data_IF_077181701859
#
_entry.id   IF_077181701859
#
_cell.length_a   1.000
_cell.length_b   1.000
_cell.length_c   1.000
_cell.angle_alpha   90.00
_cell.angle_beta   90.00
_cell.angle_gamma   90.00
#
_symmetry.space_group_name_H-M   'P 1'
#
loop_
_entity.id
_entity.type
_entity.pdbx_description
1 polymer ?
#
# COMPACT_ATOMS: atom_id res chain seq x y z
N UNK A 1 -7.81 -14.25 -30.94
CA UNK A 1 -6.81 -13.83 -29.75
C UNK A 1 -6.84 -12.40 -30.12
N UNK A 2 -7.51 -11.49 -30.32
CA UNK A 2 -7.84 -10.25 -29.69
C UNK A 2 -8.95 -9.79 -28.74
N UNK A 3 -9.47 -11.03 -28.15
CA UNK A 3 -10.66 -10.83 -26.74
C UNK A 3 -9.90 -11.82 -25.97
N UNK A 4 -9.13 -12.24 -26.26
CA UNK A 4 -8.06 -12.81 -25.15
C UNK A 4 -6.99 -11.83 -24.58
N UNK A 5 -6.77 -10.79 -25.48
CA UNK A 5 -5.31 -9.87 -25.63
C UNK A 5 -6.37 -8.46 -24.33
N UNK A 6 -7.34 -8.58 -24.73
CA UNK A 6 -8.46 -7.46 -24.32
C UNK A 6 -8.53 -7.62 -22.66
N UNK A 7 -9.21 -9.33 -22.64
CA UNK A 7 -9.42 -9.59 -21.57
C UNK A 7 -8.12 -9.46 -20.61
N UNK A 8 -6.74 -10.04 -20.64
CA UNK A 8 -5.38 -10.51 -20.20
C UNK A 8 -4.94 -8.74 -19.93
N UNK A 9 -5.43 -8.15 -20.38
CA UNK A 9 -4.59 -6.58 -20.58
C UNK A 9 -5.72 -6.37 -19.46
N UNK A 10 -6.95 -6.26 -19.71
CA UNK A 10 -7.82 -5.54 -18.63
C UNK A 10 -7.70 -5.87 -17.10
N UNK A 11 -7.48 -7.20 -16.83
CA UNK A 11 -7.34 -7.23 -15.99
C UNK A 11 -5.77 -7.66 -14.99
N UNK A 12 -4.95 -7.28 -15.93
CA UNK A 12 -3.66 -6.72 -15.25
C UNK A 12 -4.11 -5.47 -15.30
N UNK A 13 -4.20 -4.51 -16.01
CA UNK A 13 -4.53 -3.26 -15.34
C UNK A 13 -5.26 -3.25 -13.84
N UNK A 14 -6.08 -4.06 -14.19
CA UNK A 14 -7.47 -3.78 -12.31
C UNK A 14 -6.43 -4.77 -11.23
N UNK A 15 -5.51 -5.38 -11.52
CA UNK A 15 -4.38 -5.72 -10.56
C UNK A 15 -3.40 -4.88 -10.67
N UNK A 16 -2.72 -4.55 -11.14
CA UNK A 16 -1.96 -2.85 -11.28
C UNK A 16 -2.47 -2.05 -10.70
N UNK A 17 -3.37 -1.27 -11.15
CA UNK A 17 -4.18 -0.10 -9.85
C UNK A 17 -4.65 -0.64 -8.55
N UNK A 18 -4.64 -2.12 -8.45
CA UNK A 18 -5.28 -2.07 -6.80
C UNK A 18 -4.03 -2.13 -6.18
N UNK A 19 -2.92 -2.64 -6.80
CA UNK A 19 -1.67 -2.35 -6.36
C UNK A 19 -0.95 -1.10 -6.05
N UNK A 20 -1.16 -0.22 -7.02
CA UNK A 20 -0.80 1.23 -6.86
C UNK A 20 -1.52 1.62 -5.70
N UNK A 21 -2.73 1.85 -5.29
CA UNK A 21 -3.45 2.10 -4.46
C UNK A 21 -3.34 1.98 -3.26
N UNK A 22 -2.66 0.22 -2.79
CA UNK A 22 -2.52 -0.48 -1.91
C UNK A 22 -1.09 0.22 -1.00
N UNK A 23 0.10 0.71 -2.12
CA UNK A 23 1.32 0.98 -2.00
C UNK A 23 1.30 2.47 -1.65
N UNK A 24 0.35 3.33 -2.38
CA UNK A 24 -0.27 4.48 -1.27
C UNK A 24 -0.85 4.78 -0.67
N UNK A 25 -1.66 3.89 -0.66
CA UNK A 25 -2.31 4.00 1.20
C UNK A 25 -1.09 3.54 2.32
N UNK A 26 -0.36 3.07 2.09
CA UNK A 26 0.57 2.19 3.11
C UNK A 26 1.92 3.40 3.08
N UNK A 27 2.35 4.01 1.77
CA UNK A 27 2.77 5.31 2.02
C UNK A 27 2.33 6.01 2.83
N UNK A 28 1.19 6.72 2.58
CA UNK A 28 0.17 7.68 3.13
C UNK A 28 0.07 7.31 4.96
N UNK A 29 -0.18 6.29 5.22
CA UNK A 29 -0.65 5.45 6.49
C UNK A 29 0.66 5.42 7.26
N UNK A 30 1.73 4.93 7.10
CA UNK A 30 3.46 5.01 7.61
C UNK A 30 2.87 6.30 8.08
N UNK A 31 3.54 7.77 6.91
CA UNK A 31 3.69 8.91 7.27
C UNK A 31 2.96 9.66 8.43
N UNK A 32 1.97 9.16 8.38
CA UNK A 32 0.82 9.53 9.16
C UNK A 32 1.44 9.13 10.79
N UNK A 33 1.50 8.10 10.58
CA UNK A 33 1.96 7.39 11.95
C UNK A 33 3.02 7.69 12.19
N UNK A 34 4.06 8.19 11.66
CA UNK A 34 5.34 8.67 12.09
C UNK A 34 5.37 10.21 12.88
N UNK A 35 4.65 11.02 11.65
CA UNK A 35 3.83 12.31 12.57
C UNK A 35 3.49 12.49 13.46
N UNK A 36 2.57 11.49 13.70
CA UNK A 36 1.64 10.95 14.98
C UNK A 36 2.86 10.65 16.38
N UNK A 37 3.61 9.91 16.14
CA UNK A 37 4.39 9.74 17.05
C UNK A 37 5.10 10.17 17.55
N UNK A 38 5.77 11.64 16.19
CA UNK A 38 6.55 12.81 16.78
C UNK A 38 6.26 13.64 17.10
N UNK A 39 4.97 13.96 17.10
CA UNK A 39 4.55 15.17 17.36
C UNK A 39 3.81 15.20 19.05
N UNK A 40 3.45 13.19 18.97
CA UNK A 40 3.10 12.82 20.52
C UNK A 40 4.44 12.81 21.49
N UNK A 41 5.32 12.47 21.03
CA UNK A 41 6.68 12.44 21.52
C UNK A 41 7.43 13.57 22.03
N UNK A 42 7.25 14.53 21.24
CA UNK A 42 7.22 15.95 21.47
C UNK A 42 7.09 16.82 22.68
N UNK A 43 5.55 16.67 22.65
CA UNK A 43 4.63 17.36 23.36
C UNK A 43 4.74 16.54 24.52
N UNK A 44 4.83 15.01 24.69
CA UNK A 44 4.69 14.52 26.20
C UNK A 44 6.30 14.79 26.72
N UNK A 45 7.56 14.97 25.77
CA UNK A 45 8.90 16.01 26.29
C UNK A 45 8.68 17.30 26.81
N UNK A 46 7.90 18.25 26.22
CA UNK A 46 7.48 19.62 26.55
C UNK A 46 6.74 19.31 28.05
N UNK A 47 5.92 18.29 28.01
CA UNK A 47 5.10 17.88 29.48
C UNK A 47 6.06 17.44 31.02
N UNK A 48 7.30 16.65 30.31
CA UNK A 48 8.43 16.11 31.11
C UNK A 48 8.83 17.62 31.64
N UNK A 49 9.12 18.65 31.05
CA UNK A 49 10.09 19.63 31.26
C UNK A 49 9.54 20.49 32.36
N UNK A 50 7.81 20.49 32.47
CA UNK A 50 7.25 21.18 33.52
C UNK A 50 6.82 19.91 34.49
N UNK A 51 6.49 18.91 34.48
CA UNK A 51 6.78 17.77 35.92
C UNK A 51 7.28 16.76 35.27
N UNK A 52 8.43 16.64 35.76
CA UNK A 52 9.51 15.15 35.85
C UNK A 52 9.13 14.06 35.77
N UNK A 53 8.00 13.87 36.62
CA UNK A 53 7.34 12.60 37.97
C UNK A 53 6.44 11.98 36.30
N UNK A 54 5.72 12.90 35.33
CA UNK A 54 4.69 12.39 34.88
C UNK A 54 5.05 10.90 34.11
N UNK A 55 5.86 10.45 33.37
CA UNK A 55 6.16 9.73 32.99
C UNK A 55 6.76 8.44 34.45
N UNK A 56 6.96 8.81 35.57
CA UNK A 56 7.86 7.80 36.36
C UNK A 56 9.41 8.56 36.30
N UNK A 57 10.00 7.54 36.96
CA UNK A 57 11.94 7.64 37.03
C UNK A 57 12.35 7.87 35.77
N UNK A 58 11.91 6.62 34.84
CA UNK A 58 12.22 6.43 33.52
C UNK A 58 11.74 7.44 32.27
N UNK A 59 10.99 8.01 32.71
CA UNK A 59 10.18 8.97 31.40
C UNK A 59 11.06 9.88 30.31
N UNK A 60 12.56 10.10 30.94
CA UNK A 60 13.80 10.75 29.77
C UNK A 60 14.06 9.76 29.32
N UNK A 61 14.37 8.50 29.83
CA UNK A 61 15.07 6.97 28.88
C UNK A 61 14.68 6.84 27.99
N UNK A 62 12.89 6.36 28.74
CA UNK A 62 11.44 5.94 27.27
C UNK A 62 11.64 7.08 26.26
N UNK A 63 11.67 9.11 26.55
CA UNK A 63 11.29 9.82 25.49
C UNK A 63 12.46 9.44 24.50
N UNK A 64 13.75 9.06 24.85
CA UNK A 64 15.23 8.97 23.99
C UNK A 64 14.52 7.55 23.06
N UNK A 65 14.71 6.51 23.75
CA UNK A 65 13.92 5.21 23.12
C UNK A 65 12.98 5.83 21.96
N UNK A 66 11.81 6.02 22.00
CA UNK A 66 11.07 6.38 21.04
C UNK A 66 11.59 7.23 20.18
N UNK A 67 12.10 8.10 20.09
CA UNK A 67 12.75 9.04 19.24
C UNK A 67 14.11 8.17 18.43
N UNK A 68 14.81 7.03 18.71
CA UNK A 68 15.45 6.22 18.21
C UNK A 68 14.29 5.95 17.71
N UNK A 69 13.77 4.96 17.93
CA UNK A 69 12.28 3.95 16.88
C UNK A 69 12.15 4.39 16.15
N UNK A 70 11.22 5.82 16.23
CA UNK A 70 10.85 6.79 15.33
C UNK A 70 12.07 7.18 13.82
N UNK A 71 12.99 7.63 14.73
CA UNK A 71 13.93 7.50 13.30
C UNK A 71 14.63 6.67 12.52
N UNK A 72 14.34 5.39 13.32
CA UNK A 72 14.96 4.14 12.83
C UNK A 72 14.03 3.61 11.54
N UNK A 73 11.93 3.52 12.07
CA UNK A 73 11.38 3.69 11.20
C UNK A 73 10.95 4.45 10.28
N UNK A 74 11.51 5.79 10.61
CA UNK A 74 11.44 6.77 9.23
C UNK A 74 12.72 6.14 7.70
N UNK A 75 13.69 5.98 8.38
CA UNK A 75 14.56 5.51 7.35
C UNK A 75 14.32 4.20 6.69
N UNK A 76 14.04 3.15 7.15
CA UNK A 76 13.09 1.90 6.54
C UNK A 76 11.81 2.36 5.85
N UNK A 77 11.23 3.26 6.48
CA UNK A 77 9.93 4.13 5.41
C UNK A 77 10.25 4.25 4.37
N UNK A 78 11.46 5.71 4.24
CA UNK A 78 11.67 6.33 3.32
C UNK A 78 12.54 5.08 2.82
N UNK A 79 13.59 4.19 2.82
CA UNK A 79 14.46 2.94 2.44
C UNK A 79 13.26 2.53 1.09
N UNK A 80 12.48 2.14 1.95
CA UNK A 80 11.10 1.37 1.29
C UNK A 80 10.44 1.58 -0.36
N UNK A 81 10.49 3.26 -0.41
CA UNK A 81 10.11 3.80 -1.06
C UNK A 81 8.73 3.67 -1.95
N UNK A 82 8.01 3.51 -0.98
CA UNK A 82 6.46 3.20 -1.45
C UNK A 82 6.03 4.43 -1.76
N UNK A 83 6.16 5.32 -2.12
CA UNK A 83 6.11 6.54 -2.73
C UNK A 83 6.09 6.67 -4.39
N UNK A 84 7.29 6.46 -4.73
CA UNK A 84 8.41 6.07 -5.68
C UNK A 84 7.91 4.65 -6.44
N UNK A 85 7.42 3.92 -5.95
CA UNK A 85 6.83 2.17 -6.49
C UNK A 85 5.72 2.55 -7.18
N UNK A 86 4.73 3.07 -5.72
CA UNK A 86 2.97 3.70 -6.00
C UNK A 86 3.16 4.46 -7.52
N UNK A 87 4.34 5.03 -7.83
CA UNK A 87 4.18 6.47 -9.08
C UNK A 87 4.57 5.63 -10.65
N UNK A 88 5.58 4.76 -10.21
CA UNK A 88 5.77 3.88 -11.22
C UNK A 88 4.75 2.96 -11.62
N UNK A 89 4.32 2.01 -10.77
CA UNK A 89 3.18 1.28 -11.13
C UNK A 89 1.85 2.01 -11.73
N UNK A 90 1.50 3.71 -11.28
CA UNK A 90 0.22 4.36 -11.64
C UNK A 90 0.76 4.53 -13.24
N UNK A 91 1.99 4.78 -13.64
CA UNK A 91 2.47 4.98 -15.12
C UNK A 91 2.33 3.85 -15.75
N UNK A 92 2.64 3.01 -15.17
CA UNK A 92 2.44 1.77 -15.61
C UNK A 92 0.91 1.08 -16.25
N UNK A 93 -0.03 1.02 -15.04
CA UNK A 93 -1.64 1.00 -15.39
C UNK A 93 -1.93 1.62 -16.62
N UNK A 94 -1.65 3.23 -16.50
CA UNK A 94 -1.85 3.56 -17.62
C UNK A 94 -1.61 3.68 -19.25
N UNK A 95 -0.51 2.85 -18.93
CA UNK A 95 0.24 2.59 -20.34
C UNK A 95 -0.53 1.32 -20.87
N UNK A 96 -0.59 0.60 -19.98
CA UNK A 96 -1.70 -0.73 -20.27
C UNK A 96 -3.07 -0.23 -20.37
N UNK A 97 -4.03 0.53 -19.80
CA UNK A 97 -5.17 0.77 -20.20
C UNK A 97 -5.29 1.74 -21.63
N UNK A 98 -4.52 2.40 -22.13
CA UNK A 98 -3.90 2.87 -23.36
C UNK A 98 -4.39 1.65 -24.39
N UNK A 99 -3.13 0.48 -23.85
CA UNK A 99 -3.19 -0.85 -24.94
C UNK A 99 -4.66 -0.96 -24.99
N UNK A 100 -5.21 -1.50 -23.71
CA UNK A 100 -6.79 -2.10 -23.53
C UNK A 100 -7.62 -1.23 -24.60
N UNK A 101 -7.33 0.22 -24.22
CA UNK A 101 -8.52 1.06 -25.42
C UNK A 101 -8.04 0.68 -26.86
N UNK A 102 -7.30 1.09 -27.21
CA UNK A 102 -6.62 0.33 -27.93
C UNK A 102 -6.48 -0.98 -28.98
N UNK A 103 -6.88 -1.99 -28.40
CA UNK A 103 -7.30 -2.97 -28.48
C UNK A 103 -8.91 -3.34 -29.33
N UNK A 104 -9.69 -2.43 -28.22
CA UNK A 104 -10.77 -2.72 -28.00
C UNK A 104 -11.33 -1.53 -29.54
N UNK A 105 -10.64 -0.36 -29.93
CA UNK A 105 -10.77 0.04 -30.94
C UNK A 105 -10.31 -0.64 -32.24
N UNK A 106 -9.58 -1.21 -32.07
CA UNK A 106 -9.02 -2.36 -32.97
C UNK A 106 -9.90 -3.79 -33.47
N UNK A 107 -10.36 -3.94 -32.52
CA UNK A 107 -11.90 -4.75 -32.49
C UNK A 107 -12.76 -4.65 -33.69
N UNK A 108 -13.41 -3.34 -33.42
CA UNK A 108 -14.27 -2.52 -34.81
C UNK A 108 -13.43 -1.93 -36.04
N UNK A 109 -12.11 -2.08 -36.20
CA UNK A 109 -11.78 -1.90 -37.15
C UNK A 109 -11.49 -3.11 -37.82
N UNK A 110 -11.80 -2.86 -39.05
CA UNK A 110 -12.30 -3.99 -40.18
C UNK A 110 -11.18 -3.92 -41.67
N UNK A 111 -10.23 -3.13 -41.24
CA UNK A 111 -9.00 -2.69 -42.25
C UNK A 111 -8.11 -3.47 -42.69
N UNK A 112 -7.61 -3.43 -43.73
CA UNK A 112 -6.37 -4.77 -44.05
C UNK A 112 -5.27 -5.09 -43.13
N UNK A 113 -4.79 -4.09 -42.84
CA UNK A 113 -3.62 -4.20 -41.74
C UNK A 113 -3.58 -4.03 -40.47
N UNK A 114 -5.28 -5.12 -40.12
CA UNK A 114 -5.63 -5.81 -38.77
C UNK A 114 -4.74 -6.47 -38.05
N UNK A 115 -3.95 -7.18 -38.69
CA UNK A 115 -2.94 -7.92 -38.00
C UNK A 115 -1.84 -7.76 -37.93
N UNK A 116 -1.30 -7.06 -38.56
CA UNK A 116 0.19 -6.21 -37.70
C UNK A 116 -0.14 -5.43 -36.63
N UNK A 117 -1.68 -4.36 -37.25
CA UNK A 117 -1.33 -3.76 -35.67
C UNK A 117 -1.79 -4.46 -34.13
N UNK A 118 -2.40 -5.80 -34.42
CA UNK A 118 -2.55 -7.08 -33.08
C UNK A 118 -1.28 -6.90 -33.34
N UNK A 119 -0.22 -7.55 -33.90
CA UNK A 119 1.07 -7.82 -33.40
C UNK A 119 2.14 -6.53 -32.79
N UNK A 120 1.58 -5.62 -33.64
CA UNK A 120 2.35 -4.43 -32.93
C UNK A 120 1.82 -4.12 -31.17
N UNK A 121 0.35 -4.08 -31.23
CA UNK A 121 -0.38 -4.23 -30.08
C UNK A 121 0.27 -5.29 -28.75
N UNK A 122 0.18 -6.74 -29.55
CA UNK A 122 0.86 -7.63 -28.59
C UNK A 122 2.33 -7.00 -28.19
N UNK A 123 3.23 -6.78 -29.25
CA UNK A 123 4.79 -6.63 -28.29
C UNK A 123 4.90 -5.06 -27.52
N UNK A 124 3.66 -4.26 -27.99
CA UNK A 124 4.24 -2.95 -26.70
C UNK A 124 2.99 -3.77 -25.07
N UNK A 125 2.22 -4.53 -25.52
CA UNK A 125 1.52 -4.81 -23.85
C UNK A 125 2.77 -6.11 -23.58
N UNK A 126 3.88 -6.82 -24.28
CA UNK A 126 4.67 -7.76 -23.41
C UNK A 126 5.90 -6.99 -22.92
N UNK A 127 6.05 -5.72 -23.56
CA UNK A 127 7.46 -4.44 -22.86
C UNK A 127 6.41 -3.88 -22.02
N UNK A 128 5.32 -3.95 -21.86
CA UNK A 128 4.80 -2.87 -20.88
C UNK A 128 4.55 -3.39 -19.78
N UNK A 129 4.33 -4.78 -19.98
CA UNK A 129 4.29 -5.85 -19.29
C UNK A 129 6.14 -6.23 -18.14
N UNK A 130 7.06 -6.07 -18.53
CA UNK A 130 8.01 -6.37 -18.23
C UNK A 130 8.66 -5.32 -17.94
N UNK A 131 8.53 -4.15 -17.83
CA UNK A 131 9.29 -2.86 -17.62
C UNK A 131 8.40 -2.90 -16.66
N UNK A 132 7.65 -3.55 -15.55
CA UNK A 132 7.15 -3.25 -14.60
C UNK A 132 7.55 -4.00 -13.17
N UNK A 133 7.76 -3.91 -11.78
CA UNK A 133 8.21 -4.43 -10.66
C UNK A 133 6.47 -5.79 -11.35
N UNK A 134 6.62 -6.92 -10.74
CA UNK A 134 5.55 -8.23 -10.91
C UNK A 134 4.42 -7.21 -9.74
N UNK A 135 3.27 -7.31 -10.05
CA UNK A 135 2.14 -7.82 -9.36
C UNK A 135 2.35 -8.46 -7.67
N UNK A 136 2.16 -8.35 -6.98
CA UNK A 136 1.69 -9.67 -5.79
C UNK A 136 0.96 -10.22 -6.12
N UNK A 137 0.62 -11.73 -5.63
CA UNK A 137 -0.34 -13.02 -6.69
C UNK A 137 -1.48 -12.45 -5.87
N UNK A 138 -1.91 -12.10 -4.45
CA UNK A 138 -2.82 -11.22 -4.20
C UNK A 138 -4.00 -10.68 -5.02
N UNK A 139 -3.85 -9.49 -5.79
CA UNK A 139 -4.57 -8.76 -7.01
C UNK A 139 -4.99 -9.66 -7.35
N UNK A 140 -4.02 -10.71 -8.59
CA UNK A 140 -4.49 -11.47 -9.46
C UNK A 140 -5.41 -12.62 -8.59
N UNK A 141 -5.42 -13.30 -7.52
CA UNK A 141 -6.82 -14.02 -6.86
C UNK A 141 -7.78 -13.13 -6.63
N UNK A 142 -7.56 -12.19 -5.74
CA UNK A 142 -8.61 -11.45 -5.97
C UNK A 142 -9.75 -10.93 -6.85
N UNK A 143 -9.36 -11.08 -8.40
CA UNK A 143 -9.84 -10.73 -9.44
C UNK A 143 -10.04 -12.26 -10.25
N UNK A 144 -9.59 -13.02 -9.59
CA UNK A 144 -10.04 -14.27 -10.24
C UNK A 144 -11.19 -14.95 -9.31
N UNK A 145 -11.28 -14.55 -7.82
CA UNK A 145 -12.48 -14.40 -6.70
C UNK A 145 -13.39 -14.04 -7.30
N UNK A 146 -13.50 -12.99 -8.04
CA UNK A 146 -14.56 -11.86 -8.17
C UNK A 146 -15.03 -12.29 -9.66
N UNK A 147 -14.47 -13.13 -10.25
CA UNK A 147 -14.59 -13.57 -11.90
C UNK A 147 -15.44 -14.60 -11.97
N UNK A 148 -15.07 -15.88 -10.43
CA UNK A 148 -15.50 -17.17 -10.35
C UNK A 148 -16.12 -17.22 -8.94
N UNK A 149 -17.79 -16.78 -9.67
CA UNK A 149 -18.53 -17.17 -8.62
C UNK A 149 -18.40 -18.81 -7.94
N UNK A 150 -18.32 -18.44 -6.40
CA UNK A 150 -18.60 -19.91 -5.79
C UNK A 150 -18.61 -21.35 -5.86
N UNK A 151 -17.13 -21.47 -5.95
CA UNK A 151 -16.46 -22.94 -6.52
C UNK A 151 -15.84 -23.21 -5.91
N UNK A 152 -15.19 -22.73 -5.16
CA UNK A 152 -14.01 -23.20 -4.34
C UNK A 152 -13.81 -23.92 -2.97
N UNK A 153 -12.93 -24.79 -2.98
CA UNK A 153 -12.96 -26.05 -1.82
C UNK A 153 -12.44 -24.91 -0.38
N UNK A 154 -12.74 -25.46 0.43
CA UNK A 154 -12.79 -25.27 2.03
C UNK A 154 -11.16 -24.68 2.41
N UNK A 155 -10.48 -25.58 1.84
CA UNK A 155 -8.88 -25.24 2.27
C UNK A 155 -8.05 -24.42 1.25
N UNK A 156 -9.17 -24.44 -0.01
CA UNK A 156 -7.60 -22.96 -0.62
C UNK A 156 -8.62 -21.80 0.14
N UNK A 157 -9.54 -21.44 0.01
CA UNK A 157 -10.43 -20.57 1.36
C UNK A 157 -9.77 -19.81 2.50
N UNK A 158 -9.20 -20.89 3.08
CA UNK A 158 -8.47 -20.83 4.29
C UNK A 158 -6.75 -20.62 4.22
N UNK A 159 -6.56 -21.58 2.98
CA UNK A 159 -4.94 -20.84 2.65
C UNK A 159 -5.15 -19.13 1.97
N UNK A 160 -6.02 -18.94 1.42
CA UNK A 160 -5.99 -17.17 0.79
C UNK A 160 -6.18 -16.60 2.10
N UNK A 161 -7.32 -16.65 2.89
CA UNK A 161 -7.42 -15.85 4.34
C UNK A 161 -6.14 -16.16 5.11
N UNK A 162 -4.83 -16.96 5.22
CA UNK A 162 -4.05 -17.12 6.24
C UNK A 162 -3.04 -16.05 5.31
N UNK A 163 -2.69 -16.38 3.68
CA UNK A 163 -2.08 -15.16 3.40
C UNK A 163 -2.85 -13.79 3.46
N UNK A 164 -4.41 -13.60 3.05
CA UNK A 164 -4.66 -12.75 3.63
C UNK A 164 -4.46 -11.83 4.64
N UNK A 165 -4.32 -12.23 5.56
CA UNK A 165 -4.08 -12.05 7.11
C UNK A 165 -2.71 -11.38 7.61
N UNK A 166 -1.71 -12.80 6.65
CA UNK A 166 -0.20 -12.55 6.82
C UNK A 166 0.12 -11.01 5.99
N UNK A 167 -0.68 -10.89 5.18
CA UNK A 167 -0.42 -9.12 4.33
C UNK A 167 -1.02 -8.62 4.55
N UNK A 168 -2.38 -8.34 4.93
CA UNK A 168 -3.44 -7.60 6.03
C UNK A 168 -2.24 -6.75 6.88
N UNK A 169 -1.70 -7.71 7.77
CA UNK A 169 -0.82 -7.45 9.14
C UNK A 169 0.12 -6.24 8.70
N UNK A 170 0.87 -6.33 7.30
CA UNK A 170 1.93 -5.45 7.09
C UNK A 170 1.12 -3.96 6.89
N UNK A 171 -0.22 -4.19 6.15
CA UNK A 171 -1.19 -3.08 5.94
C UNK A 171 -1.37 -2.23 7.03
N UNK A 172 -1.92 -2.97 8.26
CA UNK A 172 -2.84 -2.99 9.13
C UNK A 172 -1.45 -2.27 10.31
N UNK A 173 -0.17 -2.75 10.59
CA UNK A 173 1.15 -2.40 11.32
C UNK A 173 0.71 -0.98 11.63
N UNK A 174 1.00 0.09 10.46
CA UNK A 174 0.89 1.45 10.85
C UNK A 174 -0.69 1.81 11.43
N UNK A 175 -1.46 1.40 11.12
CA UNK A 175 -2.74 1.96 12.32
C UNK A 175 -2.47 1.35 13.61
N UNK A 176 -1.87 0.00 13.73
CA UNK A 176 -1.91 -0.01 14.91
C UNK A 176 -0.60 0.74 15.78
N UNK A 177 0.67 0.80 15.16
CA UNK A 177 1.44 1.65 15.95
C UNK A 177 0.61 3.11 16.48
N UNK A 178 -0.54 3.47 15.48
CA UNK A 178 -1.20 5.11 16.61
C UNK A 178 -1.71 4.62 17.62
N UNK A 179 -1.72 3.67 18.19
CA UNK A 179 -2.17 3.24 19.18
C UNK A 179 -1.03 3.81 20.22
N UNK A 180 0.75 3.90 20.21
CA UNK A 180 1.32 4.22 20.98
C UNK A 180 1.34 5.53 20.70
N UNK A 181 1.40 6.70 20.53
CA UNK A 181 1.10 8.32 20.58
C UNK A 181 -0.15 8.55 21.91
N UNK A 182 -1.26 7.86 20.75
CA UNK A 182 -2.06 8.00 22.15
C UNK A 182 -2.27 7.96 23.07
N UNK A 183 -1.23 6.40 23.35
CA UNK A 183 -1.00 6.06 24.81
C UNK A 183 -0.07 7.11 25.45
N UNK A 184 1.06 7.29 24.88
CA UNK A 184 1.75 8.50 25.29
C UNK A 184 1.16 9.28 25.30
N UNK A 185 -0.11 10.24 25.24
CA UNK A 185 -0.40 11.62 25.48
C UNK A 185 -1.64 11.01 27.18
N UNK A 186 -2.11 10.48 27.08
CA UNK A 186 -2.78 10.05 28.60
C UNK A 186 -2.36 10.58 29.74
N UNK A 187 -0.97 10.30 30.07
CA UNK A 187 -0.33 10.60 31.30
C UNK A 187 -0.40 12.23 31.34
N UNK A 188 0.23 12.79 29.48
CA UNK A 188 -0.14 14.54 29.54
C UNK A 188 -1.56 15.11 29.66
N UNK A 189 -2.52 14.39 29.41
CA UNK A 189 -3.64 14.52 29.02
C UNK A 189 -4.62 14.95 31.13
N UNK A 190 -4.01 13.62 31.28
CA UNK A 190 -4.58 13.89 32.78
C UNK A 190 -4.09 14.59 33.55
N UNK A 191 -2.46 15.04 33.57
CA UNK A 191 -1.66 16.38 34.09
C UNK A 191 -2.78 17.59 33.71
N UNK A 192 -3.08 17.59 32.79
CA UNK A 192 -3.65 18.62 31.82
C UNK A 192 -4.99 19.17 32.29
N UNK A 193 -5.71 18.12 32.10
CA UNK A 193 -6.85 18.71 33.38
C UNK A 193 -6.72 18.05 34.88
N UNK A 194 -6.54 17.82 35.31
CA UNK A 194 -6.42 17.50 36.50
C UNK A 194 -5.37 18.85 37.51
N UNK A 195 -4.60 19.24 36.72
CA UNK A 195 -2.99 19.96 37.18
C UNK A 195 -3.49 21.87 36.66
N UNK A 196 -4.06 22.14 36.11
CA UNK A 196 -5.39 23.17 35.92
C UNK A 196 -6.09 23.54 36.99
#
# INVERSE_FOLDING_TARGET
>A
MLERLEKRSYTTYLCRLNASRRLSHANTAWNLALVALSTSTAIASVGLLTKRDMYGVGGDALMVALSILSLVASLVVSGAGYGTRARAMEENYKRIQQISVAAENLKEYAGPNRQDKCEKLQWEYDVAVASSENHTSRDFHRIRLRNQGEGGSKLQLLRDLAVSVAYSSVATLPYASLAVPILILIPFGTWFFNGI
#
